data_IF_696888123207
#
_entry.id   IF_696888123207
#
_cell.length_a   1.000
_cell.length_b   1.000
_cell.length_c   1.000
_cell.angle_alpha   90.00
_cell.angle_beta   90.00
_cell.angle_gamma   90.00
#
_symmetry.space_group_name_H-M   'P 1'
#
loop_
_entity.id
_entity.type
_entity.pdbx_description
1 polymer ?
#
# COMPACT_ATOMS: atom_id res chain seq x y z
N UNK A 1 4.20 12.59 8.94
CA UNK A 1 5.26 11.84 8.61
C UNK A 1 5.86 11.68 7.26
N UNK A 2 6.48 13.39 6.60
CA UNK A 2 6.84 13.31 5.39
C UNK A 2 8.16 14.30 5.39
N UNK A 3 7.93 15.22 6.10
CA UNK A 3 9.14 16.43 6.30
C UNK A 3 10.39 16.16 6.89
N UNK A 4 10.61 15.50 8.00
CA UNK A 4 11.49 14.69 8.04
C UNK A 4 12.45 13.82 7.42
N UNK A 5 11.48 12.83 6.80
CA UNK A 5 12.22 11.48 5.64
C UNK A 5 12.41 12.09 4.37
N UNK A 6 11.84 13.77 3.86
CA UNK A 6 12.24 14.41 2.77
C UNK A 6 13.43 15.64 3.47
N UNK A 7 13.63 15.74 4.58
CA UNK A 7 14.60 16.65 4.83
C UNK A 7 16.08 15.74 4.62
N UNK A 8 15.96 14.70 5.44
CA UNK A 8 16.69 13.78 5.44
C UNK A 8 17.31 13.13 4.70
N UNK A 9 16.51 12.88 3.44
CA UNK A 9 15.99 11.90 2.10
C UNK A 9 16.31 10.23 2.64
N UNK A 10 15.59 10.02 3.72
CA UNK A 10 15.39 9.20 4.26
C UNK A 10 13.98 8.20 3.04
N UNK A 11 14.34 7.09 2.47
CA UNK A 11 13.73 5.65 2.39
C UNK A 11 12.70 4.90 3.40
N UNK A 12 11.73 5.21 3.51
CA UNK A 12 10.58 4.71 4.34
C UNK A 12 11.07 3.24 4.09
N UNK A 13 10.41 2.36 4.69
CA UNK A 13 9.48 1.52 4.46
C UNK A 13 8.07 0.90 3.80
N UNK A 14 8.34 0.25 2.86
CA UNK A 14 6.95 -0.01 1.65
C UNK A 14 5.95 0.23 2.95
N UNK A 15 5.94 -0.93 3.88
CA UNK A 15 4.59 -1.08 4.91
C UNK A 15 4.46 0.54 5.79
N UNK A 16 5.10 0.93 6.30
CA UNK A 16 4.97 2.41 6.52
C UNK A 16 4.62 3.22 5.64
N UNK A 17 4.71 3.18 4.50
CA UNK A 17 3.91 3.79 3.31
C UNK A 17 2.98 3.55 2.97
N UNK A 18 2.38 2.15 3.13
CA UNK A 18 0.53 1.47 2.92
C UNK A 18 0.47 2.20 3.92
N UNK A 19 0.23 2.33 5.31
CA UNK A 19 -0.39 2.69 6.45
C UNK A 19 -0.57 4.20 6.69
N UNK A 20 -0.37 4.98 5.88
CA UNK A 20 0.07 6.32 5.51
C UNK A 20 -0.47 7.46 4.78
N UNK A 21 -1.60 8.13 4.53
CA UNK A 21 -1.86 8.53 3.74
C UNK A 21 -1.03 9.68 3.08
N UNK A 22 -0.74 9.45 2.04
CA UNK A 22 0.45 10.62 0.84
C UNK A 22 -0.28 11.90 1.10
N UNK A 23 -1.15 12.28 0.93
CA UNK A 23 -1.89 13.58 0.96
C UNK A 23 -2.49 14.45 2.14
N UNK A 24 -3.10 13.79 3.28
CA UNK A 24 -3.04 14.62 4.54
C UNK A 24 -1.82 13.62 5.36
N UNK A 25 -1.34 13.06 5.53
CA UNK A 25 -0.92 12.18 6.36
C UNK A 25 -0.61 11.48 7.18
N UNK A 26 -1.90 11.00 7.34
CA UNK A 26 -3.08 10.69 8.31
C UNK A 26 -2.50 8.87 8.32
N UNK A 27 -2.45 8.24 9.49
CA UNK A 27 -2.66 6.95 9.53
C UNK A 27 -4.20 6.29 8.76
N UNK A 28 -4.21 5.28 7.93
CA UNK A 28 -5.34 4.36 7.49
C UNK A 28 -5.34 3.43 8.33
N UNK A 29 -6.22 3.90 8.73
CA UNK A 29 -6.82 2.54 10.15
C UNK A 29 -8.52 1.91 9.79
N UNK A 30 -8.58 0.94 9.32
CA UNK A 30 -9.64 0.56 8.99
C UNK A 30 -11.18 0.63 9.70
N UNK A 31 -12.03 1.02 9.33
CA UNK A 31 -13.44 0.85 9.87
C UNK A 31 -13.24 2.87 10.79
N UNK A 32 -12.03 3.39 10.96
CA UNK A 32 -11.95 4.57 11.66
C UNK A 32 -11.32 5.90 10.38
N UNK A 33 -10.66 5.74 10.02
CA UNK A 33 -10.37 6.75 9.45
C UNK A 33 -10.15 6.58 7.43
N UNK A 34 -10.09 5.13 7.31
CA UNK A 34 -9.52 4.79 6.05
C UNK A 34 -10.95 3.46 6.07
N UNK A 35 -11.84 3.47 4.81
CA UNK A 35 -12.28 2.26 4.35
C UNK A 35 -11.79 1.34 3.34
N UNK A 36 -11.53 0.43 3.34
CA UNK A 36 -11.09 -0.89 2.57
C UNK A 36 -12.43 -1.40 1.43
N UNK A 37 -11.99 -2.00 0.53
CA UNK A 37 -12.57 -2.49 -0.05
C UNK A 37 -12.13 -2.77 -1.45
N UNK A 38 -12.80 -4.28 -2.02
CA UNK A 38 -12.36 -5.14 -3.17
C UNK A 38 -12.77 -4.77 -4.40
N UNK A 39 -12.50 -4.04 -5.31
CA UNK A 39 -12.89 -3.42 -6.26
C UNK A 39 -12.45 -4.20 -7.68
N UNK A 40 -12.93 -5.28 -8.22
CA UNK A 40 -13.02 -5.86 -9.97
C UNK A 40 -13.49 -4.91 -11.07
N UNK A 41 -12.42 -4.04 -11.80
CA UNK A 41 -13.46 -3.30 -13.08
C UNK A 41 -13.39 -4.03 -14.06
N UNK A 42 -13.20 -5.26 -14.50
CA UNK A 42 -13.62 -6.13 -15.79
C UNK A 42 -14.73 -6.83 -16.28
N UNK A 43 -14.96 -6.68 -17.11
CA UNK A 43 -16.64 -7.01 -17.45
C UNK A 43 -17.31 -8.58 -17.24
N UNK A 44 -15.92 -9.27 -17.03
CA UNK A 44 -15.64 -11.05 -17.17
C UNK A 44 -15.56 -10.83 -15.23
N UNK A 45 -15.68 -10.01 -14.37
CA UNK A 45 -15.12 -10.33 -12.71
C UNK A 45 -14.01 -11.15 -12.88
N UNK A 46 -12.87 -11.01 -13.58
CA UNK A 46 -11.73 -12.60 -13.95
C UNK A 46 -10.87 -12.08 -12.25
N UNK A 47 -10.16 -12.90 -11.90
CA UNK A 47 -9.95 -13.20 -10.48
C UNK A 47 -8.80 -12.16 -10.61
N UNK A 48 -7.92 -12.50 -11.40
CA UNK A 48 -6.93 -11.62 -11.73
C UNK A 48 -6.92 -10.33 -12.19
N UNK A 49 -8.18 -9.39 -11.91
CA UNK A 49 -8.26 -8.31 -12.28
C UNK A 49 -8.83 -7.57 -10.80
N UNK A 50 -8.93 -8.20 -9.55
CA UNK A 50 -9.15 -7.69 -8.51
C UNK A 50 -7.81 -6.82 -7.80
N UNK A 51 -8.80 -5.54 -7.22
CA UNK A 51 -7.58 -4.46 -6.75
C UNK A 51 -8.31 -4.24 -5.64
N UNK A 52 -7.32 -4.16 -4.32
CA UNK A 52 -7.47 -3.72 -3.20
C UNK A 52 -7.60 -2.29 -2.88
N UNK A 53 -8.52 -1.33 -2.65
CA UNK A 53 -8.82 -0.10 -2.89
C UNK A 53 -8.54 0.43 -1.43
N UNK A 54 -7.95 1.31 -1.13
CA UNK A 54 -7.85 1.87 0.24
C UNK A 54 -8.04 3.72 0.27
N UNK A 55 -9.47 3.92 0.93
CA UNK A 55 -9.84 5.51 0.96
C UNK A 55 -9.46 5.96 2.36
N UNK A 56 -8.83 6.98 2.25
CA UNK A 56 -9.32 8.25 3.53
C UNK A 56 -10.26 8.33 3.33
N UNK A 57 -10.75 9.51 4.55
CA UNK A 57 -11.33 10.36 4.58
C UNK A 57 -11.13 11.18 3.62
N UNK A 58 -9.72 11.83 3.55
CA UNK A 58 -9.28 12.67 2.64
C UNK A 58 -9.75 13.39 1.08
N UNK A 59 -10.11 11.62 0.72
CA UNK A 59 -10.88 11.56 -0.64
C UNK A 59 -9.62 10.81 -1.56
N UNK A 60 -8.30 10.39 -0.59
CA UNK A 60 -7.69 9.89 -1.41
C UNK A 60 -7.01 8.37 -1.26
N UNK A 61 -7.07 7.90 -2.47
CA UNK A 61 -6.96 6.61 -2.53
C UNK A 61 -5.91 5.77 -2.95
N UNK A 62 -5.56 4.57 -2.08
CA UNK A 62 -4.57 3.82 -2.71
C UNK A 62 -5.15 2.55 -3.04
N UNK A 63 -4.20 2.16 -4.46
CA UNK A 63 -4.56 0.64 -5.05
C UNK A 63 -3.69 -0.41 -4.79
N UNK A 64 -3.69 -1.30 -4.56
CA UNK A 64 -3.32 -2.76 -4.80
C UNK A 64 -3.43 -3.69 -5.69
N UNK A 65 -2.91 -4.00 -6.63
CA UNK A 65 -3.44 -4.84 -7.43
C UNK A 65 -3.64 -6.62 -7.04
N UNK A 66 -3.88 -6.70 -6.23
CA UNK A 66 -3.93 -8.04 -5.21
C UNK A 66 -4.44 -8.87 -6.37
N UNK A 67 -5.36 -9.45 -7.48
CA UNK A 67 -5.52 -10.28 -8.47
C UNK A 67 -4.71 -10.60 -9.23
N UNK A 68 -3.27 -9.62 -9.50
CA UNK A 68 -2.76 -10.01 -10.81
C UNK A 68 -1.97 -11.07 -10.05
N UNK A 69 -1.27 -11.09 -9.35
CA UNK A 69 -0.29 -11.96 -8.94
C UNK A 69 0.13 -12.43 -7.95
N UNK A 70 -0.15 -13.38 -7.16
CA UNK A 70 -0.81 -13.94 -5.72
C UNK A 70 0.47 -14.06 -5.24
N UNK A 71 1.80 -14.23 -5.60
CA UNK A 71 2.83 -14.72 -5.29
C UNK A 71 3.83 -12.98 -5.46
N UNK A 72 3.14 -11.95 -5.57
CA UNK A 72 3.62 -11.41 -5.57
C UNK A 72 4.34 -10.55 -4.27
N UNK A 73 5.67 -10.77 -4.08
CA UNK A 73 6.61 -9.99 -3.09
C UNK A 73 6.99 -8.80 -3.23
N UNK A 74 6.87 -8.28 -2.03
CA UNK A 74 7.76 -6.71 -2.19
C UNK A 74 9.46 -6.36 -2.23
N UNK A 75 9.96 -5.93 -2.62
CA UNK A 75 11.88 -6.19 -2.71
C UNK A 75 12.38 -6.25 -1.44
N UNK A 76 11.94 -5.29 -0.23
CA UNK A 76 12.42 -5.37 0.83
C UNK A 76 11.92 -6.77 1.65
N UNK A 77 10.97 -7.14 1.12
CA UNK A 77 10.21 -8.57 1.73
C UNK A 77 11.11 -10.11 1.49
N UNK A 78 11.84 -9.44 -0.21
CA UNK A 78 12.77 -11.06 -0.58
C UNK A 78 13.40 -11.65 0.75
N UNK A 79 13.69 -12.80 0.84
CA UNK A 79 14.67 -13.45 1.84
C UNK A 79 16.24 -13.05 1.16
N UNK A 80 16.59 -12.90 -0.07
CA UNK A 80 17.62 -12.46 0.07
C UNK A 80 18.08 -11.31 0.09
N UNK A 81 17.10 -10.00 0.09
CA UNK A 81 17.22 -9.10 0.78
C UNK A 81 17.59 -8.94 2.36
N UNK A 82 16.53 -9.74 3.10
CA UNK A 82 16.68 -9.76 4.67
C UNK A 82 18.12 -10.22 5.09
N UNK A 83 18.41 -11.00 4.28
CA UNK A 83 19.69 -12.04 5.23
C UNK A 83 20.97 -11.14 5.01
N UNK A 84 20.66 -10.02 4.58
CA UNK A 84 22.10 -9.41 4.19
C UNK A 84 22.81 -8.43 5.08
N UNK A 85 22.29 -8.15 6.39
CA UNK A 85 22.32 -7.67 7.88
C UNK A 85 23.42 -8.53 8.40
N UNK A 86 23.83 -9.73 8.16
CA UNK A 86 24.84 -10.63 9.08
C UNK A 86 26.38 -9.99 8.76
#
# INVERSE_FOLDING_TARGET
>A
MDLVSKKAVLKLHPDIKRTICKKCNRLLIDGLTSKTRMKNNSRNKLPHCDILEIGCECGSVKRFPVGKDPEYELFSEKETVLHQVE
#
